data_IF_781270441207
#
_entry.id   IF_781270441207
#
_cell.length_a   1.000
_cell.length_b   1.000
_cell.length_c   1.000
_cell.angle_alpha   90.00
_cell.angle_beta   90.00
_cell.angle_gamma   90.00
#
_symmetry.space_group_name_H-M   'P 1'
#
loop_
_entity.id
_entity.type
_entity.pdbx_description
1 polymer ?
#
# COMPACT_ATOMS: atom_id res chain seq x y z
N UNK A 1 -20.90 19.97 -24.15
CA UNK A 1 -19.25 19.43 -23.48
C UNK A 1 -18.90 20.23 -24.97
N UNK A 2 -17.97 20.95 -24.97
CA UNK A 2 -17.10 21.49 -26.34
C UNK A 2 -16.30 20.33 -26.53
N UNK A 3 -15.76 19.75 -27.81
CA UNK A 3 -14.69 18.99 -27.44
C UNK A 3 -13.11 19.28 -27.53
N UNK A 4 -12.90 20.97 -27.43
CA UNK A 4 -11.93 21.67 -26.46
C UNK A 4 -11.86 20.88 -25.13
N UNK A 5 -12.78 20.65 -24.59
CA UNK A 5 -12.64 20.63 -23.15
C UNK A 5 -12.71 19.09 -22.90
N UNK A 6 -13.09 18.11 -23.61
CA UNK A 6 -12.80 16.62 -23.58
C UNK A 6 -11.01 16.37 -23.90
N UNK A 7 -10.75 17.04 -25.30
CA UNK A 7 -8.98 16.87 -25.11
C UNK A 7 -8.38 17.55 -24.20
N UNK A 8 -8.84 18.67 -23.35
CA UNK A 8 -7.91 19.01 -22.73
C UNK A 8 -7.77 18.07 -20.80
N UNK A 9 -9.39 17.69 -20.77
CA UNK A 9 -9.69 16.52 -19.48
C UNK A 9 -8.74 15.08 -19.63
N UNK A 10 -8.37 14.62 -20.97
CA UNK A 10 -7.39 13.60 -21.56
C UNK A 10 -6.55 13.93 -21.51
N UNK A 11 -5.79 15.25 -21.91
CA UNK A 11 -4.56 15.55 -21.32
C UNK A 11 -4.08 15.55 -20.43
N UNK A 12 -5.42 16.73 -19.31
CA UNK A 12 -4.65 16.69 -18.20
C UNK A 12 -4.54 14.72 -17.34
N UNK A 13 -5.55 14.18 -17.57
CA UNK A 13 -5.60 12.47 -16.94
C UNK A 13 -4.13 11.75 -17.64
N UNK A 14 -3.58 12.32 -18.26
CA UNK A 14 -2.64 11.56 -19.26
C UNK A 14 -1.38 12.12 -18.47
N UNK A 15 -1.41 13.60 -17.87
CA UNK A 15 -0.16 14.38 -17.39
C UNK A 15 -0.45 13.45 -16.04
N UNK A 16 -1.35 13.53 -15.67
CA UNK A 16 -1.43 12.77 -14.39
C UNK A 16 -1.04 11.11 -14.38
N UNK A 17 -1.25 10.68 -14.84
CA UNK A 17 -0.54 8.87 -15.22
C UNK A 17 1.11 9.28 -15.36
N UNK A 18 1.18 10.57 -16.48
CA UNK A 18 3.04 10.39 -16.32
C UNK A 18 3.61 10.48 -15.16
N UNK A 19 2.74 11.70 -14.27
CA UNK A 19 3.39 12.32 -13.02
C UNK A 19 3.20 11.04 -12.16
N UNK A 20 2.24 10.33 -11.62
CA UNK A 20 2.17 8.90 -10.88
C UNK A 20 3.09 7.66 -11.62
N UNK A 21 3.19 7.34 -12.90
CA UNK A 21 4.10 6.87 -12.92
C UNK A 21 6.05 7.44 -13.05
N UNK A 22 6.18 8.48 -13.04
CA UNK A 22 7.60 9.07 -12.27
C UNK A 22 7.42 8.59 -11.17
N UNK A 23 6.72 8.95 -10.09
CA UNK A 23 7.06 8.82 -9.01
C UNK A 23 7.10 8.12 -8.50
N UNK A 24 6.22 6.69 -9.30
CA UNK A 24 6.16 4.83 -8.35
C UNK A 24 7.89 4.63 -8.80
N UNK A 25 8.08 5.11 -10.07
CA UNK A 25 9.80 4.61 -10.74
C UNK A 25 10.48 5.17 -9.58
N UNK A 26 10.68 6.44 -9.12
CA UNK A 26 11.66 6.57 -8.56
C UNK A 26 11.86 6.28 -6.79
N UNK A 27 10.25 5.78 -6.64
CA UNK A 27 10.58 4.81 -5.45
C UNK A 27 10.60 3.51 -5.65
N UNK A 28 10.53 2.85 -6.94
CA UNK A 28 11.08 1.93 -7.16
C UNK A 28 12.26 1.43 -7.46
N UNK A 29 13.14 2.73 -7.92
CA UNK A 29 14.76 2.73 -7.62
C UNK A 29 15.34 2.85 -6.27
N UNK A 30 14.73 3.68 -5.14
CA UNK A 30 15.16 3.78 -3.97
C UNK A 30 14.83 2.35 -3.36
N UNK A 31 14.07 1.80 -3.18
CA UNK A 31 13.76 0.22 -3.09
C UNK A 31 14.98 -1.05 -3.55
N UNK A 32 15.25 -0.69 -5.59
CA UNK A 32 15.74 -1.48 -6.05
C UNK A 32 17.33 -1.26 -5.07
N UNK A 33 17.64 -0.14 -4.52
CA UNK A 33 19.06 0.62 -4.23
C UNK A 33 18.76 -0.52 -2.59
N UNK A 34 17.84 -0.06 -1.92
CA UNK A 34 17.61 -0.88 -1.17
C UNK A 34 17.94 -2.98 -0.93
N UNK A 35 17.61 -3.27 -1.76
CA UNK A 35 17.72 -4.25 -2.55
C UNK A 35 18.72 -4.96 -2.51
N UNK A 36 19.41 -4.02 -3.75
CA UNK A 36 20.78 -4.62 -4.09
C UNK A 36 22.05 -5.06 -3.08
N UNK A 37 21.80 -3.94 -1.30
CA UNK A 37 22.14 -4.61 -0.30
C UNK A 37 22.16 -6.20 0.23
N UNK A 38 21.20 -6.46 -0.83
CA UNK A 38 20.59 -7.85 -0.06
C UNK A 38 21.07 -9.12 -1.35
N UNK A 39 21.98 -8.24 -2.11
CA UNK A 39 21.77 -9.28 -3.56
C UNK A 39 20.52 -9.86 -4.08
N UNK A 40 19.65 -8.81 -4.15
CA UNK A 40 18.04 -9.36 -4.55
C UNK A 40 17.86 -8.79 -5.87
N UNK A 41 17.94 -9.29 -7.14
CA UNK A 41 17.72 -8.67 -8.16
C UNK A 41 16.14 -9.16 -8.86
N UNK A 42 15.31 -7.68 -8.49
CA UNK A 42 13.76 -7.77 -9.49
C UNK A 42 13.97 -6.99 -10.38
N UNK A 43 14.22 -7.01 -11.50
CA UNK A 43 14.46 -6.77 -12.89
C UNK A 43 13.11 -5.96 -13.43
N UNK A 44 11.95 -6.93 -13.12
CA UNK A 44 11.25 -6.66 -13.43
C UNK A 44 9.86 -5.21 -12.57
N UNK A 45 10.69 -5.03 -11.23
CA UNK A 45 10.11 -4.02 -10.46
C UNK A 45 9.67 -2.54 -11.42
N UNK A 46 10.80 -2.32 -11.62
CA UNK A 46 10.87 -0.88 -12.04
C UNK A 46 9.52 -0.51 -13.17
N UNK A 47 9.28 -1.74 -14.31
CA UNK A 47 8.06 -1.60 -15.25
C UNK A 47 6.96 -1.56 -14.65
N UNK A 48 7.05 -2.66 -13.85
CA UNK A 48 5.29 -2.60 -13.33
C UNK A 48 5.26 -1.43 -12.23
N UNK A 49 5.81 -0.83 -11.46
CA UNK A 49 5.97 0.25 -10.44
C UNK A 49 5.30 1.33 -11.49
N UNK A 50 5.76 1.45 -13.13
CA UNK A 50 5.50 2.62 -13.56
C UNK A 50 4.14 2.52 -13.94
N UNK A 51 4.31 1.15 -14.70
CA UNK A 51 2.54 0.51 -14.58
C UNK A 51 1.34 1.13 -13.84
N UNK A 52 2.13 0.08 -12.66
CA UNK A 52 0.43 0.68 -11.63
C UNK A 52 0.24 2.47 -11.07
N UNK A 53 1.53 3.18 -11.14
CA UNK A 53 1.98 4.46 -11.23
C UNK A 53 1.08 5.49 -12.31
N UNK A 54 0.81 4.81 -13.26
CA UNK A 54 0.54 5.10 -14.47
C UNK A 54 -1.08 4.98 -14.23
N UNK A 55 -1.41 4.06 -14.20
CA UNK A 55 -2.55 3.74 -13.72
C UNK A 55 -3.54 4.05 -12.56
N UNK A 56 -2.48 4.79 -11.17
CA UNK A 56 -3.21 5.19 -10.04
C UNK A 56 -3.32 6.56 -10.74
N UNK A 57 -2.22 7.07 -11.55
CA UNK A 57 -2.51 8.75 -11.52
C UNK A 57 -3.68 8.60 -12.53
N UNK A 58 -3.91 8.32 -13.33
CA UNK A 58 -4.72 8.65 -14.49
C UNK A 58 -6.49 8.32 -13.45
N UNK A 59 -6.00 7.48 -12.61
CA UNK A 59 -7.69 7.23 -12.19
C UNK A 59 -7.69 8.61 -11.03
N UNK A 60 -6.74 9.12 -10.32
CA UNK A 60 -6.57 10.68 -9.79
C UNK A 60 -6.89 11.51 -10.46
N UNK A 61 -6.80 11.71 -11.63
CA UNK A 61 -6.61 12.81 -12.59
C UNK A 61 -8.38 12.69 -13.11
N UNK A 62 -8.69 11.61 -13.63
CA UNK A 62 -10.43 11.24 -14.02
C UNK A 62 -11.52 11.70 -12.82
N UNK A 63 -10.92 11.48 -11.46
CA UNK A 63 -11.40 11.79 -10.08
C UNK A 63 -11.37 13.13 -9.66
N UNK A 64 -9.91 13.85 -10.28
CA UNK A 64 -10.44 15.57 -9.91
C UNK A 64 -11.06 15.95 -11.07
N UNK A 65 -10.81 15.70 -12.14
CA UNK A 65 -11.77 16.05 -13.57
C UNK A 65 -13.17 15.98 -13.38
N UNK A 66 -13.66 14.58 -12.72
CA UNK A 66 -15.36 14.66 -12.28
C UNK A 66 -16.10 15.61 -11.28
N UNK A 67 -14.90 15.33 -10.25
CA UNK A 67 -15.24 16.40 -9.04
C UNK A 67 -15.33 17.97 -9.71
N UNK A 68 -14.03 18.25 -10.49
CA UNK A 68 -14.17 19.64 -10.87
C UNK A 68 -15.75 20.06 -11.84
N UNK A 69 -15.83 19.19 -12.61
CA UNK A 69 -17.09 19.11 -13.62
C UNK A 69 -18.13 19.10 -12.97
N UNK A 70 -18.53 18.48 -11.69
CA UNK A 70 -19.54 18.74 -11.18
C UNK A 70 -19.85 19.78 -10.15
N UNK A 71 -18.44 20.14 -9.36
CA UNK A 71 -18.39 21.81 -8.98
C UNK A 71 -19.51 22.75 -9.52
N UNK A 72 -20.52 23.11 -9.61
CA UNK A 72 -21.30 24.47 -9.49
C UNK A 72 -20.54 25.67 -8.81
N UNK A 73 -19.95 25.58 -7.95
CA UNK A 73 -19.10 26.39 -7.16
C UNK A 73 -17.96 25.97 -6.20
N UNK A 74 -17.20 26.60 -5.41
CA UNK A 74 -16.39 25.83 -4.88
C UNK A 74 -16.55 26.19 -3.12
N UNK A 75 -16.36 25.20 -2.40
CA UNK A 75 -16.79 24.97 -1.54
C UNK A 75 -15.76 23.74 -0.62
N UNK A 76 -15.26 24.96 0.37
CA UNK A 76 -14.14 24.21 0.98
C UNK A 76 -13.79 22.83 1.39
N UNK A 77 -15.25 22.23 2.05
CA UNK A 77 -15.67 21.52 3.41
C UNK A 77 -15.69 20.39 2.14
N UNK A 78 -17.08 20.37 0.72
CA UNK A 78 -17.04 19.85 0.05
C UNK A 78 -15.75 18.70 -0.99
N UNK A 79 -15.00 20.26 -1.31
CA UNK A 79 -13.32 19.88 -1.82
C UNK A 79 -12.64 19.25 -1.05
N UNK A 80 -12.36 19.20 0.53
CA UNK A 80 -11.71 18.45 1.20
C UNK A 80 -12.09 16.93 0.86
N UNK A 81 -14.12 17.24 1.64
CA UNK A 81 -14.14 15.49 1.47
C UNK A 81 -13.85 15.06 0.20
N UNK A 82 -14.23 15.60 -0.88
CA UNK A 82 -14.09 15.15 -2.67
C UNK A 82 -12.22 14.44 -2.29
N UNK A 83 -11.34 15.75 -1.96
CA UNK A 83 -9.90 14.78 -1.96
C UNK A 83 -9.79 13.97 -1.31
N UNK A 84 -10.70 13.50 -0.62
CA UNK A 84 -10.51 12.31 0.30
C UNK A 84 -10.49 10.66 -0.65
N UNK A 85 -11.32 10.74 -1.76
CA UNK A 85 -11.11 10.12 -2.64
C UNK A 85 -9.61 10.01 -3.04
N UNK A 86 -9.35 10.98 -3.48
CA UNK A 86 -7.86 10.52 -4.12
C UNK A 86 -6.77 10.41 -3.29
N UNK A 87 -7.05 10.94 -1.98
CA UNK A 87 -5.57 10.11 -1.03
C UNK A 87 -5.92 8.56 -0.86
N UNK A 88 -7.41 8.13 -1.04
CA UNK A 88 -7.83 6.59 -1.01
C UNK A 88 -7.16 6.10 -1.99
N UNK A 89 -7.28 6.52 -3.23
CA UNK A 89 -6.79 6.00 -4.49
C UNK A 89 -5.37 6.10 -4.75
N UNK A 90 -4.74 6.72 -4.07
CA UNK A 90 -3.57 7.52 -4.14
C UNK A 90 -2.54 6.20 -3.07
N UNK A 91 -3.47 6.19 -1.77
CA UNK A 91 -3.06 5.20 -1.15
C UNK A 91 -2.99 3.67 -1.43
N UNK A 92 -4.30 4.05 -2.03
CA UNK A 92 -4.42 2.20 -2.50
C UNK A 92 -3.23 1.63 -3.70
N UNK A 93 -2.62 2.94 -4.65
CA UNK A 93 -2.04 2.52 -5.78
C UNK A 93 -0.62 2.07 -5.07
N UNK A 94 -0.20 2.87 -3.72
CA UNK A 94 1.27 2.64 -3.26
C UNK A 94 1.08 0.97 -2.67
N UNK A 95 -0.13 0.60 -1.65
CA UNK A 95 0.10 -0.34 -1.15
C UNK A 95 -0.13 -1.73 -2.60
N UNK A 96 -0.84 -1.59 -3.16
CA UNK A 96 -0.70 -2.53 -4.64
C UNK A 96 0.97 -2.67 -4.77
N UNK A 97 1.63 -1.52 -5.22
CA UNK A 97 2.68 -1.83 -5.57
C UNK A 97 4.22 -2.54 -4.35
N UNK A 98 3.19 -1.94 -3.12
CA UNK A 98 4.35 -2.45 -2.08
C UNK A 98 3.87 -4.14 -1.44
N UNK A 99 2.60 -4.53 -1.40
CA UNK A 99 2.48 -6.24 -1.37
C UNK A 99 2.80 -6.63 -2.91
N UNK A 100 2.62 -6.44 -3.63
CA UNK A 100 2.88 -6.91 -5.29
C UNK A 100 4.54 -7.15 -4.96
N UNK A 101 5.29 -6.26 -4.72
CA UNK A 101 7.12 -6.57 -4.73
C UNK A 101 6.63 -7.46 -3.67
N UNK A 102 6.32 -7.63 -2.13
CA UNK A 102 6.72 -8.37 -1.18
C UNK A 102 5.81 -9.87 -1.61
N UNK A 103 5.09 -9.93 -2.18
CA UNK A 103 4.60 -11.33 -2.93
C UNK A 103 5.58 -11.89 -3.97
N UNK A 104 5.59 -10.84 -5.01
CA UNK A 104 7.01 -11.65 -6.04
C UNK A 104 8.40 -11.95 -5.06
N UNK A 105 8.61 -11.43 -4.14
CA UNK A 105 10.34 -11.74 -3.39
C UNK A 105 9.38 -12.97 -2.62
N UNK A 106 8.28 -13.28 -1.75
CA UNK A 106 7.96 -14.40 -0.69
C UNK A 106 7.47 -15.59 -1.67
N UNK A 107 7.39 -15.39 -3.07
CA UNK A 107 7.36 -16.10 -4.20
C UNK A 107 8.94 -17.03 -4.55
N UNK A 108 9.28 -16.02 -5.22
CA UNK A 108 10.92 -16.46 -5.73
C UNK A 108 10.89 -17.46 -4.22
N UNK A 109 11.23 -16.90 -3.08
CA UNK A 109 11.46 -17.59 -1.97
C UNK A 109 11.02 -19.17 -1.69
N UNK A 110 9.47 -18.78 -1.95
CA UNK A 110 8.88 -20.44 -1.62
C UNK A 110 9.21 -20.99 -2.93
N UNK A 111 9.71 -20.90 -3.82
CA UNK A 111 10.07 -21.67 -5.27
C UNK A 111 11.16 -22.02 -5.01
N UNK A 112 12.41 -21.10 -4.49
CA UNK A 112 13.33 -21.84 -3.78
C UNK A 112 13.55 -22.47 -3.06
N UNK A 113 13.13 -22.86 -2.23
CA UNK A 113 12.27 -23.85 -1.10
C UNK A 113 12.29 -25.16 -1.21
N UNK A 114 12.20 -25.97 -2.27
CA UNK A 114 11.92 -27.18 -2.66
C UNK A 114 12.57 -28.42 -2.04
N UNK A 115 12.62 -29.21 -2.69
CA UNK A 115 13.84 -30.87 -1.88
C UNK A 115 14.57 -30.36 -1.22
N UNK A 116 15.15 -29.82 -2.32
CA UNK A 116 16.43 -29.13 -1.83
C UNK A 116 16.65 -27.57 -2.15
N UNK A 117 16.93 -26.10 -0.88
CA UNK A 117 16.57 -25.37 -0.82
C UNK A 117 18.10 -25.09 -1.88
N UNK A 118 17.56 -23.92 -3.12
CA UNK A 118 18.33 -23.46 -4.03
C UNK A 118 19.38 -22.56 -3.69
N UNK A 119 20.94 -22.51 -4.21
CA UNK A 119 21.55 -21.35 -3.82
C UNK A 119 21.45 -19.91 -4.29
N UNK A 120 21.46 -19.17 -3.44
CA UNK A 120 21.11 -17.97 -3.92
C UNK A 120 19.56 -17.26 -3.26
N UNK A 121 18.99 -18.28 -2.65
CA UNK A 121 17.66 -17.59 -2.34
C UNK A 121 18.14 -17.18 -0.56
N UNK A 122 17.28 -15.85 0.02
CA UNK A 122 17.41 -15.38 1.36
C UNK A 122 17.75 -16.56 2.44
N UNK A 123 16.68 -17.70 2.67
CA UNK A 123 16.80 -18.75 3.71
C UNK A 123 18.15 -19.13 3.62
N UNK A 124 18.62 -20.17 2.22
CA UNK A 124 20.05 -20.37 2.33
C UNK A 124 21.30 -19.16 2.65
N UNK A 125 21.25 -18.10 1.86
CA UNK A 125 22.45 -17.23 2.75
C UNK A 125 22.45 -17.07 3.88
N UNK A 126 21.05 -17.28 4.59
CA UNK A 126 21.16 -17.28 5.99
C UNK A 126 21.55 -18.21 6.69
N UNK A 127 21.25 -19.39 6.42
CA UNK A 127 22.03 -20.77 6.93
C UNK A 127 23.19 -21.20 6.62
N UNK A 128 23.75 -20.14 5.51
CA UNK A 128 25.82 -19.92 5.15
C UNK A 128 25.97 -19.03 6.23
N UNK A 129 25.86 -17.79 6.78
CA UNK A 129 26.28 -16.81 7.43
C UNK A 129 25.74 -17.75 8.94
N UNK A 130 25.03 -18.30 8.93
CA UNK A 130 24.95 -19.32 10.33
C UNK A 130 25.94 -20.29 10.74
N UNK A 131 25.50 -20.92 9.89
CA UNK A 131 26.82 -21.77 9.48
C UNK A 131 28.03 -21.15 9.94
N UNK A 132 28.55 -20.02 9.16
CA UNK A 132 29.97 -19.16 9.11
C UNK A 132 30.15 -18.53 10.87
N UNK A 133 29.29 -18.61 11.28
CA UNK A 133 29.02 -17.60 12.50
C UNK A 133 28.94 -19.05 13.54
N UNK A 134 28.82 -19.71 13.43
CA UNK A 134 28.87 -21.17 13.93
C UNK A 134 30.22 -21.58 14.58
N UNK A 135 31.12 -21.76 13.31
CA UNK A 135 32.08 -22.69 13.15
C UNK A 135 32.87 -21.50 13.90
N UNK A 136 32.98 -19.71 13.95
CA UNK A 136 33.57 -19.00 14.35
C UNK A 136 33.79 -18.66 16.50
N UNK A 137 32.32 -18.80 16.34
CA UNK A 137 32.36 -18.12 17.64
C UNK A 137 31.82 -19.81 18.18
N UNK A 138 32.06 -21.41 18.00
CA UNK A 138 31.30 -22.57 18.86
C UNK A 138 31.42 -22.62 20.35
N UNK A 139 32.25 -21.49 20.93
CA UNK A 139 32.82 -21.66 22.56
C UNK A 139 32.08 -20.43 23.43
N UNK A 140 31.30 -19.47 22.40
CA UNK A 140 30.96 -18.30 22.86
C UNK A 140 29.66 -18.09 23.53
N UNK A 141 29.33 -17.11 24.57
CA UNK A 141 28.15 -16.93 24.85
C UNK A 141 27.23 -16.17 23.91
N UNK A 142 27.68 -15.56 23.51
CA UNK A 142 27.33 -14.66 22.71
C UNK A 142 27.20 -15.07 20.99
N UNK A 143 27.07 -16.23 21.15
CA UNK A 143 26.21 -17.42 19.96
C UNK A 143 25.22 -16.79 19.66
N UNK A 144 24.08 -16.49 21.31
CA UNK A 144 22.58 -16.20 20.81
C UNK A 144 22.67 -14.76 20.57
N UNK A 145 23.64 -13.95 20.63
CA UNK A 145 23.88 -12.59 20.48
C UNK A 145 23.54 -12.61 19.03
N UNK A 146 24.51 -13.61 18.05
CA UNK A 146 24.84 -13.36 16.77
C UNK A 146 23.48 -13.82 15.72
N UNK A 147 22.73 -15.32 16.45
CA UNK A 147 21.42 -16.20 16.05
C UNK A 147 20.96 -14.49 15.69
N UNK A 148 20.23 -13.72 16.75
CA UNK A 148 19.62 -12.83 16.51
C UNK A 148 19.62 -11.71 15.30
N UNK A 149 20.65 -11.51 15.38
CA UNK A 149 21.27 -10.50 13.95
C UNK A 149 20.94 -11.26 13.14
N UNK A 150 21.40 -12.62 13.09
CA UNK A 150 20.51 -13.55 11.44
C UNK A 150 19.39 -13.29 11.45
N UNK A 151 18.65 -13.48 12.41
CA UNK A 151 17.08 -13.24 12.71
C UNK A 151 16.90 -11.92 11.93
N UNK A 152 17.51 -10.76 12.05
CA UNK A 152 17.21 -9.69 12.09
C UNK A 152 16.96 -9.60 10.37
N UNK A 153 17.81 -9.74 9.47
CA UNK A 153 17.75 -10.14 8.07
C UNK A 153 16.49 -10.53 7.16
N UNK A 154 15.76 -11.41 7.72
CA UNK A 154 14.67 -12.07 6.79
C UNK A 154 13.79 -10.81 7.87
N UNK A 155 13.38 -10.65 9.05
CA UNK A 155 12.60 -9.58 9.34
C UNK A 155 12.79 -8.02 8.78
N UNK A 156 13.85 -7.78 8.57
CA UNK A 156 14.57 -6.20 7.84
C UNK A 156 14.00 -6.74 6.38
N UNK A 157 14.27 -7.78 5.61
CA UNK A 157 14.10 -7.20 4.17
C UNK A 157 12.72 -7.68 3.98
N UNK A 158 11.61 -8.89 4.57
CA UNK A 158 10.67 -8.63 4.66
C UNK A 158 9.27 -8.66 5.64
N UNK A 159 10.10 -8.76 6.49
CA UNK A 159 9.04 -8.71 7.83
C UNK A 159 8.55 -7.14 8.23
N UNK A 160 9.36 -6.22 8.44
CA UNK A 160 9.61 -5.04 8.56
C UNK A 160 9.29 -3.86 6.99
N UNK A 161 9.33 -4.31 6.14
CA UNK A 161 8.33 -3.85 4.80
C UNK A 161 6.71 -4.19 5.18
N UNK A 162 6.47 -5.32 5.37
CA UNK A 162 4.93 -6.10 5.56
C UNK A 162 4.31 -4.91 7.11
N UNK A 163 5.18 -5.07 8.16
CA UNK A 163 4.58 -4.13 9.07
C UNK A 163 4.56 -3.07 8.92
N UNK A 164 5.43 -2.13 8.17
CA UNK A 164 4.97 -0.91 7.55
C UNK A 164 4.17 -0.97 6.64
N UNK A 165 3.75 -1.84 5.71
CA UNK A 165 2.76 -1.71 5.09
C UNK A 165 1.38 -1.70 5.75
N UNK A 166 1.43 -2.67 6.61
CA UNK A 166 0.01 -3.29 7.68
C UNK A 166 -0.36 -1.46 8.48
N UNK A 167 0.69 -1.03 8.86
CA UNK A 167 0.86 0.38 9.16
C UNK A 167 0.45 1.17 8.44
N UNK A 168 0.69 1.29 7.41
CA UNK A 168 0.53 2.17 6.67
C UNK A 168 -0.95 2.31 5.60
N UNK A 169 -1.67 1.00 5.41
CA UNK A 169 -3.20 0.52 5.21
C UNK A 169 -4.09 1.26 6.30
N UNK A 170 -3.40 0.88 7.42
CA UNK A 170 -4.27 1.80 8.21
C UNK A 170 -4.96 2.96 7.97
N UNK A 171 -4.30 3.61 7.42
CA UNK A 171 -4.67 5.43 6.75
C UNK A 171 -5.46 5.54 6.06
N UNK A 172 -5.48 4.23 4.91
CA UNK A 172 -7.18 4.23 4.14
C UNK A 172 -8.26 4.32 4.85
N UNK A 173 -8.85 3.73 5.87
CA UNK A 173 -9.66 4.17 6.44
C UNK A 173 -10.30 5.16 7.06
N UNK A 174 -9.07 6.15 7.52
CA UNK A 174 -8.99 7.72 8.06
C UNK A 174 -9.12 8.00 7.09
N UNK A 175 -8.80 8.37 5.77
CA UNK A 175 -8.85 9.16 4.98
C UNK A 175 -10.70 9.05 4.60
N UNK A 176 -11.22 7.77 4.55
CA UNK A 176 -12.71 7.69 4.15
C UNK A 176 -13.36 8.52 5.80
N UNK A 177 -12.97 8.31 6.74
CA UNK A 177 -13.92 9.54 7.61
C UNK A 177 -13.52 10.42 7.59
N UNK A 178 -12.12 11.54 7.12
CA UNK A 178 -12.25 12.54 6.79
C UNK A 178 -13.54 13.23 5.73
N UNK A 179 -13.75 12.19 4.84
CA UNK A 179 -14.82 12.34 3.82
C UNK A 179 -15.75 12.13 4.77
N UNK A 180 -16.08 11.46 5.60
CA UNK A 180 -17.19 11.68 6.41
C UNK A 180 -17.83 12.66 7.37
N UNK A 181 -16.88 12.89 7.60
CA UNK A 181 -16.60 14.17 9.00
C UNK A 181 -17.32 15.45 7.76
N UNK A 182 -16.48 15.46 6.66
CA UNK A 182 -17.02 16.82 5.77
C UNK A 182 -18.33 16.44 5.67
N UNK A 183 -18.93 15.28 4.95
CA UNK A 183 -20.49 15.34 4.75
C UNK A 183 -20.93 15.72 6.05
N UNK A 184 -20.71 15.14 6.98
CA UNK A 184 -21.73 15.91 8.07
C UNK A 184 -21.56 17.06 7.88
N UNK A 185 -20.51 17.72 8.53
CA UNK A 185 -20.38 18.88 8.66
C UNK A 185 -21.36 19.93 7.18
N UNK A 186 -21.61 19.90 6.00
CA UNK A 186 -21.95 20.03 4.97
C UNK A 186 -23.84 20.01 5.29
N UNK A 187 -23.66 19.17 6.32
CA UNK A 187 -25.46 18.52 6.59
C UNK A 187 -25.49 19.34 7.50
N UNK A 188 -24.92 19.62 8.56
CA UNK A 188 -24.69 20.96 10.06
C UNK A 188 -24.78 22.36 9.46
N UNK A 189 -24.15 22.56 8.64
CA UNK A 189 -24.34 23.86 7.84
C UNK A 189 -26.21 24.36 7.61
N UNK A 190 -26.24 23.05 6.85
CA UNK A 190 -27.51 23.33 6.60
C UNK A 190 -29.17 23.47 7.15
N UNK A 191 -28.73 22.52 8.33
CA UNK A 191 -29.67 22.51 9.86
C UNK A 191 -29.54 23.79 9.99
N UNK A 192 -28.78 24.59 10.00
CA UNK A 192 -28.41 25.84 10.69
C UNK A 192 -28.96 27.29 10.00
N UNK A 193 -29.12 26.60 9.21
CA UNK A 193 -30.23 27.75 8.33
C UNK A 193 -31.58 27.87 8.32
N UNK A 194 -32.47 26.87 8.77
CA UNK A 194 -34.03 26.92 8.66
C UNK A 194 -34.51 28.21 9.39
N UNK A 195 -35.38 28.94 8.28
CA UNK A 195 -36.26 29.65 8.74
C UNK A 195 -37.06 29.86 8.40
N UNK A 196 -37.91 29.63 7.43
CA UNK A 196 -39.57 29.46 7.05
C UNK A 196 -39.75 27.56 6.65
N UNK A 197 -40.80 27.70 6.44
CA UNK A 197 -41.07 25.83 6.18
C UNK A 197 -41.47 25.49 4.44
N UNK A 198 -40.75 26.60 3.39
CA UNK A 198 -40.41 26.40 2.30
C UNK A 198 -39.36 26.23 1.81
N UNK A 199 -38.08 26.53 3.03
CA UNK A 199 -36.54 25.86 3.23
C UNK A 199 -36.41 24.73 3.58
N UNK A 200 -37.38 24.22 4.30
CA UNK A 200 -37.01 22.81 4.90
C UNK A 200 -36.75 21.37 3.79
N UNK A 201 -37.51 21.66 2.51
CA UNK A 201 -37.23 20.91 1.10
C UNK A 201 -36.27 20.94 0.74
N UNK A 202 -35.89 22.68 0.29
CA UNK A 202 -34.13 22.92 0.13
C UNK A 202 -32.99 22.18 1.11
N UNK A 203 -33.78 22.37 2.22
CA UNK A 203 -32.40 22.07 3.23
C UNK A 203 -32.63 20.24 3.34
N UNK A 204 -33.44 19.34 3.35
CA UNK A 204 -33.96 18.35 3.05
C UNK A 204 -33.13 17.25 2.04
N UNK A 205 -33.04 17.88 0.96
CA UNK A 205 -32.58 17.76 -0.63
C UNK A 205 -31.08 17.81 -0.33
N UNK A 206 -30.34 19.28 0.20
CA UNK A 206 -29.07 19.37 0.57
C UNK A 206 -28.55 18.44 1.13
N UNK A 207 -29.23 17.94 2.89
CA UNK A 207 -28.62 17.23 4.00
C UNK A 207 -28.33 15.95 3.25
N UNK A 208 -29.15 15.56 2.33
CA UNK A 208 -29.31 14.15 1.74
C UNK A 208 -28.00 14.35 0.63
N UNK A 209 -27.45 15.04 0.21
CA UNK A 209 -25.87 15.28 -0.53
C UNK A 209 -24.64 15.11 0.37
N UNK A 210 -24.82 15.29 1.70
CA UNK A 210 -23.77 15.45 2.60
C UNK A 210 -24.11 14.45 2.84
N UNK A 211 -24.96 13.86 3.59
CA UNK A 211 -25.20 12.53 4.21
C UNK A 211 -25.14 10.90 2.87
N UNK A 212 -25.07 11.43 1.84
CA UNK A 212 -24.51 10.34 0.39
C UNK A 212 -23.22 10.63 -0.12
N UNK A 213 -22.88 11.63 0.64
CA UNK A 213 -21.26 11.68 0.34
C UNK A 213 -20.37 11.32 1.55
N UNK A 214 -20.71 11.30 2.89
CA UNK A 214 -20.27 11.09 3.59
C UNK A 214 -19.76 9.20 3.99
N UNK A 215 -21.37 8.48 3.45
CA UNK A 215 -21.69 6.82 3.25
C UNK A 215 -20.21 6.73 1.97
N UNK A 216 -20.61 7.21 0.59
CA UNK A 216 -19.81 7.12 -0.25
C UNK A 216 -18.36 7.17 0.29
N UNK A 217 -17.70 7.40 0.52
CA UNK A 217 -16.43 8.37 0.48
C UNK A 217 -15.65 7.42 1.72
N UNK A 218 -16.65 6.57 2.89
CA UNK A 218 -16.38 5.58 4.17
C UNK A 218 -16.70 4.30 3.32
N UNK A 219 -17.53 4.11 2.23
CA UNK A 219 -17.56 2.91 1.62
C UNK A 219 -16.38 2.53 0.43
N UNK A 220 -16.19 3.50 -0.09
CA UNK A 220 -14.96 3.43 -0.85
C UNK A 220 -13.67 3.11 -0.22
N UNK A 221 -13.11 3.40 1.05
CA UNK A 221 -12.39 3.40 1.85
C UNK A 221 -12.10 2.40 2.09
N UNK A 222 -13.19 1.62 2.50
CA UNK A 222 -13.49 0.30 3.21
C UNK A 222 -13.13 -1.01 1.71
N UNK A 223 -13.90 -0.85 0.69
CA UNK A 223 -13.64 -1.89 -0.51
C UNK A 223 -12.49 -1.68 -0.83
N UNK A 224 -11.46 -0.43 -1.25
CA UNK A 224 -10.18 -0.08 -1.11
C UNK A 224 -9.46 -1.26 0.08
N UNK A 225 -9.54 -0.91 1.13
CA UNK A 225 -8.85 -1.20 2.53
C UNK A 225 -8.46 -2.85 2.58
N UNK A 226 -10.39 -3.18 2.38
CA UNK A 226 -10.31 -5.09 2.90
C UNK A 226 -9.86 -5.66 2.25
N UNK A 227 -9.44 -5.88 1.21
CA UNK A 227 -9.05 -6.37 0.14
C UNK A 227 -7.17 -6.85 0.40
N UNK A 228 -6.88 -5.40 0.49
CA UNK A 228 -5.49 -5.02 0.88
C UNK A 228 -5.18 -5.28 1.87
N UNK A 229 -5.80 -5.27 3.13
CA UNK A 229 -5.73 -6.10 4.41
C UNK A 229 -5.38 -7.59 4.26
N UNK A 230 -6.66 -7.93 3.88
CA UNK A 230 -6.56 -9.64 3.51
C UNK A 230 -5.29 -10.55 2.69
N UNK A 231 -4.64 -9.36 1.77
CA UNK A 231 -3.46 -9.82 0.95
C UNK A 231 -2.42 -9.81 2.26
N UNK A 232 -2.52 -8.72 2.73
CA UNK A 232 -1.09 -8.73 3.60
C UNK A 232 -1.07 -9.40 4.69
N UNK A 233 -2.65 -9.93 5.39
CA UNK A 233 -2.72 -10.99 6.23
C UNK A 233 -2.63 -12.19 5.92
N UNK A 234 -2.19 -12.93 4.32
CA UNK A 234 -2.24 -13.82 3.42
C UNK A 234 -0.64 -14.03 3.66
N UNK A 235 0.17 -12.57 2.78
CA UNK A 235 1.75 -12.77 2.82
C UNK A 235 2.03 -12.88 4.05
N UNK A 236 1.82 -12.00 5.48
CA UNK A 236 2.40 -12.52 6.82
C UNK A 236 2.30 -14.20 7.14
N UNK A 237 0.96 -14.51 6.89
CA UNK A 237 0.77 -16.55 6.89
C UNK A 237 2.02 -16.97 5.90
N UNK A 238 2.20 -16.80 4.71
CA UNK A 238 3.32 -17.01 4.31
C UNK A 238 4.52 -17.25 4.46
N UNK A 239 4.83 -15.97 5.02
CA UNK A 239 6.04 -15.42 5.56
C UNK A 239 6.43 -16.64 6.85
N UNK A 240 5.82 -16.18 7.77
CA UNK A 240 5.54 -17.66 8.45
C UNK A 240 6.08 -18.64 8.54
N UNK A 241 5.36 -19.63 7.25
CA UNK A 241 5.39 -20.51 7.05
C UNK A 241 7.07 -20.49 6.58
N UNK A 242 7.78 -19.75 6.30
CA UNK A 242 8.64 -19.92 5.35
C UNK A 242 9.67 -20.08 6.48
N UNK A 243 9.85 -18.79 7.58
CA UNK A 243 10.36 -18.88 8.40
C UNK A 243 10.33 -20.07 9.58
N UNK A 244 8.68 -20.80 9.75
CA UNK A 244 9.29 -22.02 10.05
C UNK A 244 10.05 -23.43 9.31
N UNK A 245 9.78 -23.36 8.57
CA UNK A 245 10.90 -23.95 7.95
C UNK A 245 12.44 -24.30 7.56
N UNK A 246 12.81 -22.79 7.98
CA UNK A 246 14.16 -22.40 8.11
C UNK A 246 14.63 -22.95 9.64
N UNK A 247 13.79 -22.55 10.50
CA UNK A 247 13.99 -22.97 12.07
C UNK A 247 14.22 -24.49 11.85
N UNK A 248 13.25 -25.23 11.54
CA UNK A 248 13.69 -26.12 11.40
C UNK A 248 14.60 -27.45 10.76
N UNK A 249 15.05 -26.67 9.45
CA UNK A 249 16.45 -27.12 9.04
C UNK A 249 17.53 -26.43 9.59
N UNK A 250 17.91 -24.89 10.47
CA UNK A 250 18.56 -25.08 11.32
C UNK A 250 18.54 -25.58 12.41
N UNK A 251 17.63 -26.24 13.15
CA UNK A 251 17.80 -27.58 14.17
C UNK A 251 18.10 -28.45 13.92
N UNK A 252 17.47 -29.13 12.68
CA UNK A 252 18.41 -30.14 12.28
C UNK A 252 20.00 -30.48 11.54
N UNK A 253 20.65 -29.29 11.09
CA UNK A 253 21.90 -29.11 10.95
C UNK A 253 22.39 -28.45 12.65
N UNK A 254 21.56 -28.61 13.51
CA UNK A 254 22.40 -28.29 14.69
C UNK A 254 22.35 -29.69 15.45
N UNK A 255 21.49 -30.90 15.22
CA UNK A 255 21.76 -32.24 15.77
C UNK A 255 22.30 -32.83 15.31
N UNK A 256 22.68 -32.87 13.64
CA UNK A 256 23.33 -33.93 13.12
C UNK A 256 25.03 -33.93 12.86
N UNK A 257 25.46 -32.99 14.14
CA UNK A 257 26.56 -32.45 13.94
C UNK A 257 27.48 -32.50 16.01
#
# INVERSE_FOLDING_TARGET
>A
MNALSIIVGILFALACGATGGVLFLHRARRVHQEEAHYNLHTPHLPRVATAVGALTGVVIGFLALYFASYSRGFDLVAWIGRASYLLVAGSAGVQLLTLGRIYVLLRREEDGWGRKPQKGTLGVKRLERWRQLRQQYRHDVDLRAHDDDVLAELSGVLGTPLLNARRDQSRIPFYGYLGTVCGILLMARELGGITEATETFLVLQSMAVGLVLAFQTTLVALVAFLPLRKVADLLAQRLDRLEERWLRLRDEDTTRN
#
